data_IF_794049731690
#
_entry.id   IF_794049731690
#
_cell.length_a   1.000
_cell.length_b   1.000
_cell.length_c   1.000
_cell.angle_alpha   90.00
_cell.angle_beta   90.00
_cell.angle_gamma   90.00
#
_symmetry.space_group_name_H-M   'P 1'
#
loop_
_entity.id
_entity.type
_entity.pdbx_description
1 polymer ?
#
# COMPACT_ATOMS: atom_id res chain seq x y z
N UNK A 1 15.93 5.78 12.82
CA UNK A 1 16.22 4.74 12.12
C UNK A 1 15.74 3.38 12.07
N UNK A 2 14.60 3.38 11.55
CA UNK A 2 13.17 2.05 10.95
C UNK A 2 14.08 1.00 10.88
N UNK A 3 14.33 -0.17 11.19
CA UNK A 3 14.92 -1.46 10.65
C UNK A 3 14.05 -1.32 9.35
N UNK A 4 14.53 -1.98 8.34
CA UNK A 4 13.38 -2.32 7.22
C UNK A 4 12.64 -3.43 7.43
N UNK A 5 11.50 -3.03 7.30
CA UNK A 5 9.99 -3.79 7.64
C UNK A 5 10.73 -5.17 6.46
N UNK A 6 10.77 -6.38 6.99
CA UNK A 6 10.91 -7.72 6.20
C UNK A 6 9.49 -7.85 5.91
N UNK A 7 8.83 -7.24 4.85
CA UNK A 7 7.55 -7.66 4.21
C UNK A 7 7.53 -9.48 3.80
N UNK A 8 5.96 -9.73 4.02
CA UNK A 8 5.53 -10.98 3.47
C UNK A 8 4.49 -10.72 2.72
N UNK A 9 3.24 -11.74 2.42
CA UNK A 9 2.69 -11.47 1.62
C UNK A 9 1.42 -11.52 2.63
N UNK A 10 0.90 -10.79 2.41
CA UNK A 10 -0.69 -10.40 3.39
C UNK A 10 -1.93 -10.72 2.76
N UNK A 11 -2.69 -10.66 3.81
CA UNK A 11 -3.80 -11.28 3.50
C UNK A 11 -5.00 -10.06 2.99
N UNK A 12 -5.81 -10.02 2.23
CA UNK A 12 -6.87 -8.37 2.32
C UNK A 12 -8.00 -8.82 3.17
N UNK A 13 -7.75 -10.12 3.69
CA UNK A 13 -9.39 -10.82 4.39
C UNK A 13 -9.06 -11.36 5.36
N UNK A 14 -8.01 -10.97 6.07
CA UNK A 14 -7.49 -11.09 7.31
C UNK A 14 -7.29 -9.24 8.21
N UNK A 15 -7.69 -8.18 6.89
CA UNK A 15 -7.69 -7.07 7.48
C UNK A 15 -8.77 -6.76 8.44
N UNK A 16 -8.99 -5.20 9.45
CA UNK A 16 -10.17 -5.26 10.29
C UNK A 16 -11.19 -5.08 8.98
N UNK A 17 -12.57 -5.51 9.51
CA UNK A 17 -13.36 -5.66 9.46
C UNK A 17 -14.36 -4.07 8.77
N UNK A 18 -14.08 -3.26 9.17
CA UNK A 18 -13.84 -1.62 8.95
C UNK A 18 -13.60 -1.01 7.87
N UNK A 19 -12.67 -1.91 7.28
CA UNK A 19 -11.62 -1.26 6.01
C UNK A 19 -12.84 -1.89 4.79
N UNK A 20 -13.51 -2.89 5.22
CA UNK A 20 -14.67 -3.26 3.94
C UNK A 20 -15.82 -2.61 4.08
N UNK A 21 -16.40 -1.97 5.21
CA UNK A 21 -17.41 -1.52 5.43
C UNK A 21 -17.57 0.11 4.87
N UNK A 22 -16.57 0.47 5.06
CA UNK A 22 -15.98 2.21 5.72
C UNK A 22 -15.96 2.84 4.06
N UNK A 23 -16.21 4.47 3.85
CA UNK A 23 -15.08 5.13 3.16
C UNK A 23 -13.91 5.06 3.74
N UNK A 24 -12.88 5.07 2.90
CA UNK A 24 -11.33 4.96 3.43
C UNK A 24 -10.97 6.00 2.93
N UNK A 25 -10.14 6.40 3.44
CA UNK A 25 -9.33 7.90 3.72
C UNK A 25 -7.36 7.48 3.44
N UNK A 26 -6.84 7.36 2.29
CA UNK A 26 -5.45 7.35 2.92
C UNK A 26 -4.88 8.60 3.04
N UNK A 27 -4.05 9.44 4.09
CA UNK A 27 -3.16 10.40 4.49
C UNK A 27 -1.91 9.75 4.12
N UNK A 28 -1.28 10.29 3.24
CA UNK A 28 0.37 10.53 3.05
C UNK A 28 1.04 11.17 4.17
N UNK A 29 1.90 10.30 4.79
CA UNK A 29 2.94 10.49 6.37
C UNK A 29 4.32 11.13 5.71
N UNK A 30 4.63 10.85 4.83
CA UNK A 30 5.97 11.08 4.41
C UNK A 30 6.36 11.70 2.30
N UNK A 31 7.52 11.83 2.38
CA UNK A 31 7.64 12.22 1.13
C UNK A 31 7.35 10.82 -0.15
N UNK A 32 6.70 11.14 -1.57
CA UNK A 32 6.40 10.03 -2.04
C UNK A 32 8.08 10.03 -3.10
N UNK A 33 9.44 10.69 -2.76
CA UNK A 33 10.38 10.33 -3.38
C UNK A 33 10.96 9.01 -2.00
N UNK A 34 10.56 9.14 -1.35
CA UNK A 34 11.08 7.88 -0.56
C UNK A 34 10.14 6.29 -0.82
N UNK A 35 11.43 5.11 -1.35
CA UNK A 35 10.73 3.87 -1.77
C UNK A 35 9.76 3.02 -0.67
N UNK A 36 9.83 3.14 0.18
CA UNK A 36 8.54 3.02 1.44
C UNK A 36 7.81 4.38 2.02
N UNK A 37 6.76 4.67 0.85
CA UNK A 37 5.89 5.95 1.28
C UNK A 37 5.19 5.78 2.56
N UNK A 38 5.22 6.15 3.26
CA UNK A 38 4.67 6.12 4.68
C UNK A 38 3.48 6.65 4.41
N UNK A 39 2.04 6.35 4.84
CA UNK A 39 1.03 6.94 5.05
C UNK A 39 -0.01 6.03 5.95
N UNK A 40 -1.44 6.69 6.35
CA UNK A 40 -2.50 6.24 7.21
C UNK A 40 -3.96 6.01 6.73
N UNK A 41 -4.25 4.79 6.75
CA UNK A 41 -5.44 4.57 6.27
C UNK A 41 -6.47 4.66 7.59
N UNK A 42 -7.75 5.29 7.20
CA UNK A 42 -8.27 5.90 8.43
C UNK A 42 -9.80 5.38 7.56
N UNK A 43 -11.05 4.91 8.43
CA UNK A 43 -12.18 4.60 8.24
C UNK A 43 -13.29 5.18 9.15
N UNK A 44 -13.64 6.24 9.04
CA UNK A 44 -14.40 6.91 9.92
C UNK A 44 -13.84 6.80 11.93
N UNK A 45 -15.02 6.99 12.95
CA UNK A 45 -15.17 6.90 14.19
C UNK A 45 -13.73 6.60 14.35
N UNK A 46 -12.33 7.18 14.59
CA UNK A 46 -11.12 7.00 15.21
C UNK A 46 -10.44 5.64 14.18
N UNK A 47 -10.96 4.95 13.52
CA UNK A 47 -9.90 3.89 13.20
C UNK A 47 -9.17 4.52 11.88
N UNK A 48 -8.32 3.92 12.65
CA UNK A 48 -6.93 4.02 11.73
C UNK A 48 -5.65 2.81 11.68
N UNK A 49 -5.19 2.22 10.33
CA UNK A 49 -4.28 1.59 10.09
C UNK A 49 -3.25 2.61 9.73
N UNK A 50 -1.69 1.95 9.62
CA UNK A 50 -0.49 1.95 8.74
C UNK A 50 -0.50 1.48 7.83
N UNK A 51 -0.88 2.14 6.17
CA UNK A 51 -1.07 1.61 5.72
C UNK A 51 0.12 2.46 4.47
N UNK A 52 1.80 1.53 4.11
CA UNK A 52 2.59 2.08 2.97
C UNK A 52 2.23 1.64 1.56
N UNK A 53 2.75 2.22 0.70
CA UNK A 53 2.83 2.17 -0.84
C UNK A 53 4.51 1.91 -0.89
N UNK A 54 4.90 0.62 -1.13
CA UNK A 54 6.08 -0.03 -1.53
C UNK A 54 6.83 -0.02 -3.48
N UNK A 55 7.68 0.51 -3.35
CA UNK A 55 8.12 1.11 -4.60
C UNK A 55 8.93 -0.73 -4.61
N UNK A 56 8.56 -1.77 -5.42
CA UNK A 56 9.41 -2.80 -5.60
C UNK A 56 10.38 -2.82 -5.96
N UNK A 57 10.54 -1.96 -7.00
CA UNK A 57 11.42 -2.03 -7.89
C UNK A 57 13.35 -1.52 -7.50
N UNK A 58 12.89 -1.04 -6.15
CA UNK A 58 13.68 -0.14 -5.51
C UNK A 58 15.12 -1.19 -5.20
N UNK A 59 16.19 -1.47 -5.67
CA UNK A 59 16.81 -2.22 -5.51
C UNK A 59 18.24 -1.56 -4.41
N UNK A 60 18.05 -0.28 -4.61
CA UNK A 60 19.82 0.53 -4.06
C UNK A 60 18.96 1.21 -2.77
N UNK A 61 20.06 1.48 -1.67
CA UNK A 61 21.75 1.09 -1.16
C UNK A 61 20.87 -0.51 -1.21
N UNK A 62 19.80 -1.66 -1.01
CA UNK A 62 19.07 -2.27 -0.54
C UNK A 62 17.53 -2.98 -1.27
N UNK A 63 17.50 -3.96 -1.17
CA UNK A 63 16.17 -4.04 -2.08
C UNK A 63 15.10 -3.93 -0.94
N UNK A 64 14.05 -3.17 -1.19
CA UNK A 64 12.98 -3.08 -0.24
C UNK A 64 11.74 -4.13 0.13
N UNK A 65 11.61 -5.15 -1.12
CA UNK A 65 10.57 -6.16 -1.14
C UNK A 65 11.97 -7.54 -1.03
N UNK A 66 11.66 -8.71 -1.20
CA UNK A 66 12.41 -9.86 -1.70
C UNK A 66 12.10 -9.91 -3.41
N UNK A 67 12.65 -10.43 -3.75
CA UNK A 67 12.88 -11.10 -5.31
C UNK A 67 11.55 -11.55 -5.67
N UNK A 68 10.91 -12.57 -5.13
CA UNK A 68 10.30 -13.38 -4.86
C UNK A 68 8.98 -12.59 -4.78
N UNK A 69 8.24 -11.61 -3.97
CA UNK A 69 7.53 -10.38 -3.65
C UNK A 69 7.42 -8.76 -4.87
N UNK A 70 8.72 -9.07 -5.24
CA UNK A 70 8.65 -8.05 -6.60
C UNK A 70 8.11 -8.71 -7.79
N UNK A 71 8.68 -10.34 -8.55
CA UNK A 71 7.85 -10.66 -8.90
C UNK A 71 6.32 -10.84 -8.80
N UNK A 72 5.59 -11.33 -7.76
CA UNK A 72 4.01 -11.32 -7.72
C UNK A 72 3.87 -9.60 -7.39
N UNK A 73 4.16 -8.86 -7.38
CA UNK A 73 3.92 -7.31 -7.32
C UNK A 73 4.27 -6.93 -8.60
N UNK A 74 4.45 -7.67 -9.96
CA UNK A 74 4.70 -7.60 -11.15
C UNK A 74 3.87 -8.34 -11.90
N UNK A 75 3.21 -9.52 -11.63
CA UNK A 75 2.42 -10.01 -11.95
C UNK A 75 0.82 -9.45 -10.94
N UNK A 76 0.45 -9.57 -9.91
CA UNK A 76 -0.53 -8.63 -9.37
C UNK A 76 -0.96 -7.49 -10.09
N UNK A 77 0.41 -6.68 -10.74
CA UNK A 77 -0.11 -5.60 -11.21
C UNK A 77 -0.60 -5.69 -12.83
N UNK A 78 -0.07 -6.45 -13.27
CA UNK A 78 -0.40 -7.02 -14.88
C UNK A 78 -2.30 -7.44 -14.73
N UNK A 79 -2.25 -7.93 -13.68
CA UNK A 79 -3.56 -8.65 -13.93
C UNK A 79 -4.58 -7.47 -12.87
N UNK A 80 -4.36 -6.14 -13.04
CA UNK A 80 -5.24 -5.42 -12.42
C UNK A 80 -5.24 -5.10 -10.54
N UNK A 81 -4.49 -6.08 -10.25
CA UNK A 81 -4.62 -6.09 -8.90
C UNK A 81 -3.60 -5.20 -8.14
N UNK A 82 -3.59 -5.38 -7.00
CA UNK A 82 -2.23 -4.65 -6.16
C UNK A 82 -2.04 -5.64 -5.24
N UNK A 83 -0.95 -6.09 -4.85
CA UNK A 83 0.16 -6.90 -3.80
C UNK A 83 0.22 -6.50 -2.79
N UNK A 84 -1.13 -6.66 -1.77
CA UNK A 84 -0.82 -6.94 -0.40
C UNK A 84 0.06 -7.27 0.23
N UNK A 85 1.08 -6.75 1.11
CA UNK A 85 2.22 -7.17 1.71
C UNK A 85 1.86 -6.79 4.14
N UNK A 86 2.33 -7.76 4.70
CA UNK A 86 2.60 -7.47 5.96
C UNK A 86 3.75 -7.30 6.57
N UNK A 87 3.99 -6.45 7.47
CA UNK A 87 5.40 -6.44 8.10
C UNK A 87 5.23 -6.87 9.85
N UNK A 88 3.66 -6.99 9.84
CA UNK A 88 3.19 -7.12 11.24
C UNK A 88 3.53 -6.31 12.14
N UNK A 89 3.19 -4.83 11.69
CA UNK A 89 3.24 -3.44 12.06
C UNK A 89 2.66 -2.70 11.33
N UNK A 90 2.75 -2.63 9.95
CA UNK A 90 1.46 -1.90 9.06
C UNK A 90 1.81 -2.93 7.79
N UNK A 91 0.70 -2.37 7.15
CA UNK A 91 0.43 -2.83 6.23
C UNK A 91 0.82 -2.21 4.77
N UNK A 92 1.07 -2.86 3.91
CA UNK A 92 2.06 -2.04 2.20
C UNK A 92 1.26 -2.63 1.44
N UNK A 93 1.52 -1.97 0.21
CA UNK A 93 0.68 -1.96 -1.08
C UNK A 93 2.17 -2.28 -1.80
N UNK A 94 2.59 -3.11 -2.55
CA UNK A 94 3.59 -3.37 -3.33
C UNK A 94 3.31 -3.13 -4.85
N UNK A 95 4.19 -1.71 -5.18
CA UNK A 95 3.65 -1.49 -7.03
C UNK A 95 5.32 -1.59 -7.58
N UNK A 96 5.28 -1.95 -8.69
CA UNK A 96 6.27 -2.56 -9.57
C UNK A 96 6.93 -1.14 -10.02
N UNK A 97 7.13 -0.52 -9.33
CA UNK A 97 7.69 0.77 -9.31
C UNK A 97 9.46 1.12 -8.77
N UNK A 98 10.36 2.30 -9.50
CA UNK A 98 11.31 2.25 -8.96
C UNK A 98 11.56 3.72 -7.97
N UNK A 99 9.90 4.94 -8.84
CA UNK A 99 9.51 6.16 -7.48
C UNK A 99 8.31 6.10 -8.09
N UNK A 100 7.75 6.70 -6.98
CA UNK A 100 5.90 6.36 -6.57
C UNK A 100 5.62 8.22 -7.28
N UNK A 101 4.55 8.20 -7.86
CA UNK A 101 3.71 9.94 -7.76
C UNK A 101 2.72 9.45 -7.56
N UNK A 102 1.36 10.54 -7.52
CA UNK A 102 0.15 10.50 -6.96
C UNK A 102 -0.64 9.59 -7.82
N UNK A 103 -0.55 9.76 -9.17
CA UNK A 103 -1.14 9.03 -10.07
C UNK A 103 -1.17 7.33 -9.75
N UNK A 104 0.07 7.17 -9.84
CA UNK A 104 0.48 5.35 -9.16
C UNK A 104 -0.25 5.28 -7.67
N UNK A 105 0.05 5.97 -6.95
CA UNK A 105 -0.36 6.03 -5.63
C UNK A 105 -2.03 5.66 -5.49
N UNK A 106 -2.56 6.46 -6.10
CA UNK A 106 -4.13 6.69 -6.32
C UNK A 106 -4.28 5.10 -7.34
N UNK A 107 -3.94 4.51 -7.62
CA UNK A 107 -4.40 3.93 -9.01
C UNK A 107 -3.79 2.39 -7.95
N UNK A 108 -2.77 2.34 -7.31
CA UNK A 108 -2.74 1.64 -5.95
C UNK A 108 -3.58 0.98 -4.84
N UNK A 109 -4.07 2.40 -4.40
CA UNK A 109 -5.52 2.22 -3.44
C UNK A 109 -6.40 2.18 -3.81
N UNK A 110 -7.00 2.38 -5.54
CA UNK A 110 -8.09 1.94 -6.47
C UNK A 110 -8.46 0.02 -6.52
N UNK A 111 -7.15 -0.33 -6.90
CA UNK A 111 -6.85 -1.91 -6.53
C UNK A 111 -7.27 -2.57 -5.27
N UNK A 112 -6.02 -1.59 -4.17
CA UNK A 112 -6.52 -2.08 -2.64
C UNK A 112 -8.26 -2.23 -2.50
N UNK A 113 -8.89 -0.94 -2.64
CA UNK A 113 -10.04 -1.14 -2.91
C UNK A 113 -11.05 -2.49 -3.25
N UNK A 114 -10.52 -2.80 -4.12
CA UNK A 114 -11.51 -4.17 -5.45
C UNK A 114 -10.78 -5.24 -4.58
N UNK A 115 -9.52 -4.86 -3.62
CA UNK A 115 -9.10 -6.21 -3.09
C UNK A 115 -9.82 -6.66 -2.04
N UNK A 116 -9.98 -5.87 -1.31
CA UNK A 116 -11.19 -5.47 -0.05
C UNK A 116 -12.72 -5.41 -0.35
N UNK A 117 -12.99 -5.47 -1.82
CA UNK A 117 -14.49 -5.40 -1.59
C UNK A 117 -15.10 -4.22 -1.48
N UNK A 118 -14.34 -3.32 -1.41
CA UNK A 118 -15.12 -2.05 -1.48
C UNK A 118 -15.07 -1.05 -2.90
N UNK A 119 -15.63 -0.53 -3.16
CA UNK A 119 -16.01 0.62 -4.54
C UNK A 119 -15.03 1.44 -4.65
N UNK A 120 -14.19 1.69 -5.59
CA UNK A 120 -13.36 2.38 -5.85
C UNK A 120 -12.81 3.79 -5.43
N UNK A 121 -14.38 4.05 -5.82
CA UNK A 121 -15.20 5.47 -5.74
C UNK A 121 -15.06 5.96 -4.46
N UNK A 122 -15.18 5.18 -3.41
CA UNK A 122 -14.89 5.15 -1.90
C UNK A 122 -13.77 5.15 -1.38
N UNK A 123 -12.89 5.32 -2.01
CA UNK A 123 -11.06 5.65 -1.35
C UNK A 123 -10.90 7.04 -1.98
N UNK A 124 -10.45 7.89 -0.65
CA UNK A 124 -9.63 9.03 -0.77
C UNK A 124 -8.06 9.24 -0.74
N UNK A 125 -7.91 9.71 -1.49
CA UNK A 125 -6.22 10.40 -0.96
C UNK A 125 -6.11 11.55 -0.42
N UNK A 126 -5.58 11.81 0.33
CA UNK A 126 -5.01 12.98 1.03
C UNK A 126 -3.55 13.19 0.86
N UNK A 127 -2.86 13.83 0.29
CA UNK A 127 -1.31 14.91 0.10
C UNK A 127 -1.40 16.02 0.89
N UNK A 128 -1.27 16.01 2.17
CA UNK A 128 -0.83 17.14 3.18
C UNK A 128 0.29 18.22 2.42
N UNK A 129 -0.49 19.12 1.94
CA UNK A 129 0.93 20.63 1.46
C UNK A 129 1.22 21.30 2.79
#
# INVERSE_FOLDING_TARGET
MTEPARWQRGDPFELPDWVGEQVLTWCLGGPLSDPQVHGTLSGGEGHELSLHIVCADVAYPAPVVSELLRRESHLSWHLGQVLVLDSGRCLGLAVPVSTLDADIACEALRRFAMAVAVEPSRVRVTIPL
#
